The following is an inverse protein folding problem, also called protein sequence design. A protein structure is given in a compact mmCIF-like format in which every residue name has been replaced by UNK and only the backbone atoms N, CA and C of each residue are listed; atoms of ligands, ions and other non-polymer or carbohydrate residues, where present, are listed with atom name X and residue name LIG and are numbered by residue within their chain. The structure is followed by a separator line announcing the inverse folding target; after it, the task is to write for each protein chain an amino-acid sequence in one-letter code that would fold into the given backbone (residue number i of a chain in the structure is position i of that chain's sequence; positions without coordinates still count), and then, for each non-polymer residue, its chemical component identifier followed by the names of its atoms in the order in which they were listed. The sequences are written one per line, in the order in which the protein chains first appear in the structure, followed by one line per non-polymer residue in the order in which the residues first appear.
data_IF_132563506409
#
_entry.id   IF_132563506409
#
_cell.length_a   1.000
_cell.length_b   1.000
_cell.length_c   1.000
_cell.angle_alpha   90.00
_cell.angle_beta   90.00
_cell.angle_gamma   90.00
#
_symmetry.space_group_name_H-M   'P 1'
#
loop_
_entity.id
_entity.type
_entity.pdbx_description
1 polymer ?
#
# COMPACT_ATOMS: atom_id res chain seq x y z
N UNK A 1 24.52 -31.17 30.88
CA UNK A 1 23.30 -31.45 30.69
C UNK A 1 22.42 -30.07 30.53
N UNK A 2 22.35 -29.65 29.14
CA UNK A 2 21.49 -29.72 28.08
C UNK A 2 20.14 -29.11 29.05
N UNK A 3 19.72 -27.87 28.11
CA UNK A 3 18.45 -26.95 28.02
C UNK A 3 18.78 -26.36 26.78
N UNK A 4 18.63 -26.99 25.74
CA UNK A 4 18.46 -26.47 24.32
C UNK A 4 17.19 -24.95 24.40
N UNK A 5 17.44 -23.84 24.44
CA UNK A 5 16.45 -23.06 23.71
C UNK A 5 15.62 -23.05 22.36
N UNK A 6 14.75 -23.16 22.52
CA UNK A 6 13.83 -23.22 21.52
C UNK A 6 13.26 -22.02 20.95
N UNK A 7 13.70 -22.30 19.62
CA UNK A 7 12.90 -20.99 18.75
C UNK A 7 11.44 -21.09 18.93
N UNK A 8 10.78 -19.91 19.10
CA UNK A 8 9.22 -19.47 18.77
C UNK A 8 9.31 -19.82 17.49
N UNK A 9 8.09 -19.83 16.97
CA UNK A 9 7.12 -20.70 16.10
C UNK A 9 7.21 -19.79 14.71
N UNK A 10 7.53 -20.11 13.24
CA UNK A 10 6.74 -20.24 12.28
C UNK A 10 5.50 -19.76 12.54
N UNK A 11 5.03 -18.19 12.68
CA UNK A 11 3.57 -17.93 11.95
C UNK A 11 3.37 -18.27 11.25
N UNK A 12 2.31 -19.93 10.80
CA UNK A 12 1.86 -19.88 9.12
C UNK A 12 0.53 -19.51 9.39
N UNK A 13 0.74 -18.33 8.44
CA UNK A 13 -0.36 -17.81 7.92
C UNK A 13 -1.12 -18.58 7.40
N UNK A 14 -1.99 -19.29 7.94
CA UNK A 14 -3.21 -20.57 7.10
C UNK A 14 -4.36 -20.18 7.67
N UNK A 15 -4.76 -18.97 6.79
CA UNK A 15 -6.15 -18.53 6.94
C UNK A 15 -6.82 -17.75 4.95
N UNK A 16 -6.01 -18.45 4.11
CA UNK A 16 -6.76 -18.37 2.61
C UNK A 16 -7.61 -19.19 2.81
N UNK A 17 -8.91 -19.30 3.63
CA UNK A 17 -10.18 -19.79 3.66
C UNK A 17 -11.25 -18.48 2.79
N UNK A 18 -10.96 -18.23 1.73
CA UNK A 18 -12.26 -17.72 0.80
C UNK A 18 -12.66 -18.71 0.75
N UNK A 19 -13.04 -19.76 1.38
CA UNK A 19 -14.24 -21.17 1.01
C UNK A 19 -16.09 -20.39 1.05
N UNK A 20 -16.44 -20.19 -0.47
CA UNK A 20 -17.48 -19.56 -0.61
C UNK A 20 -18.15 -20.82 -0.50
N UNK A 21 -18.67 -21.08 0.60
CA UNK A 21 -19.90 -22.26 1.06
C UNK A 21 -20.88 -22.28 0.36
N UNK A 22 -20.92 -22.98 -1.02
CA UNK A 22 -22.17 -22.68 -1.69
C UNK A 22 -23.40 -24.29 -1.10
N UNK A 23 -24.13 -23.66 -0.44
CA UNK A 23 -25.19 -24.58 0.00
C UNK A 23 -25.90 -25.43 -0.94
N UNK A 24 -25.47 -26.26 -1.20
CA UNK A 24 -25.73 -27.28 -2.29
C UNK A 24 -27.51 -27.65 -1.62
N UNK A 25 -28.71 -26.94 -2.40
CA UNK A 25 -29.72 -27.69 -2.43
C UNK A 25 -29.80 -28.59 -3.59
N UNK A 26 -29.81 -29.95 -3.46
CA UNK A 26 -29.47 -30.81 -5.02
C UNK A 26 -30.99 -31.18 -5.59
N UNK A 27 -32.23 -30.44 -6.00
CA UNK A 27 -33.40 -30.70 -6.01
C UNK A 27 -34.14 -29.73 -6.90
N UNK A 28 -33.59 -28.62 -7.71
CA UNK A 28 -34.70 -28.19 -8.74
C UNK A 28 -34.04 -26.75 -9.56
N UNK A 29 -33.86 -26.92 -11.02
CA UNK A 29 -33.48 -25.80 -12.11
C UNK A 29 -32.11 -25.87 -12.27
N UNK A 30 -32.36 -26.59 -13.91
CA UNK A 30 -31.88 -26.48 -14.37
C UNK A 30 -32.00 -25.25 -15.13
N UNK A 31 -30.92 -23.87 -16.04
CA UNK A 31 -30.81 -23.37 -17.04
C UNK A 31 -30.46 -21.96 -16.65
N UNK A 32 -29.47 -21.67 -17.52
CA UNK A 32 -28.60 -20.60 -17.26
C UNK A 32 -27.75 -19.94 -16.68
N UNK A 33 -26.52 -20.37 -15.83
CA UNK A 33 -25.81 -19.92 -15.18
C UNK A 33 -23.96 -19.92 -15.54
N UNK A 34 -23.92 -20.25 -16.92
CA UNK A 34 -22.18 -20.62 -16.99
C UNK A 34 -21.81 -19.48 -17.96
N UNK A 35 -21.51 -18.20 -17.57
CA UNK A 35 -20.81 -16.73 -18.09
C UNK A 35 -20.60 -15.99 -16.35
N UNK A 36 -20.51 -15.90 -15.38
CA UNK A 36 -19.83 -14.77 -14.33
C UNK A 36 -18.57 -15.49 -14.00
N UNK A 37 -17.48 -15.23 -15.57
CA UNK A 37 -16.51 -15.26 -15.31
C UNK A 37 -15.65 -13.98 -14.35
N UNK A 38 -15.35 -14.25 -12.94
CA UNK A 38 -15.12 -13.21 -12.16
C UNK A 38 -13.25 -12.55 -13.00
N UNK A 39 -14.42 -11.44 -13.09
CA UNK A 39 -13.36 -10.00 -13.44
C UNK A 39 -12.27 -9.31 -11.78
N UNK A 40 -11.61 -10.64 -11.39
CA UNK A 40 -10.69 -10.11 -10.36
C UNK A 40 -9.80 -9.60 -10.98
N UNK A 41 -9.22 -8.71 -11.44
CA UNK A 41 -8.96 -7.74 -12.80
C UNK A 41 -7.21 -7.93 -12.08
N UNK A 42 -6.08 -7.50 -12.64
CA UNK A 42 -5.21 -7.42 -12.25
C UNK A 42 -4.63 -6.76 -10.95
N UNK A 43 -5.69 -5.54 -10.36
CA UNK A 43 -5.34 -4.65 -9.29
C UNK A 43 -4.86 -5.80 -8.25
N UNK A 44 -5.82 -6.94 -8.41
CA UNK A 44 -5.96 -7.82 -6.62
C UNK A 44 -4.17 -8.27 -6.79
N UNK A 45 -3.19 -8.65 -7.92
CA UNK A 45 -2.26 -9.07 -8.01
C UNK A 45 -1.49 -7.87 -7.62
N UNK A 46 -1.66 -6.87 -7.91
CA UNK A 46 -0.70 -5.29 -7.45
C UNK A 46 -0.44 -4.99 -6.17
N UNK A 47 -1.94 -5.86 -5.43
CA UNK A 47 -2.19 -4.74 -4.15
C UNK A 47 -0.90 -5.47 -2.91
N UNK A 48 -0.42 -6.59 -3.04
CA UNK A 48 0.68 -6.99 -1.53
C UNK A 48 1.85 -5.90 -2.35
N UNK A 49 2.26 -5.35 -3.35
CA UNK A 49 3.50 -4.97 -3.59
C UNK A 49 3.82 -3.34 -3.16
N UNK A 50 1.99 -2.76 -3.64
CA UNK A 50 1.66 -1.52 -3.11
C UNK A 50 1.63 -1.44 -1.67
N UNK A 51 1.22 -2.22 -0.65
CA UNK A 51 0.86 -2.34 0.48
C UNK A 51 2.63 -2.41 1.53
N UNK A 52 3.15 -3.28 0.66
CA UNK A 52 4.03 -3.31 1.63
C UNK A 52 5.33 -1.66 0.96
N UNK A 53 5.12 -1.51 -0.08
CA UNK A 53 5.93 0.10 -0.27
C UNK A 53 5.14 1.02 0.84
N UNK A 54 4.07 1.15 1.20
CA UNK A 54 3.66 2.06 1.71
C UNK A 54 3.99 1.58 2.67
N UNK A 55 3.97 0.64 3.59
CA UNK A 55 4.62 0.09 5.22
C UNK A 55 5.66 0.09 5.95
N UNK A 56 6.68 0.11 4.25
CA UNK A 56 7.80 0.38 4.36
C UNK A 56 9.06 1.95 4.09
N UNK A 57 7.63 2.61 3.74
CA UNK A 57 7.71 4.34 3.58
C UNK A 57 7.28 4.99 5.05
N UNK A 58 6.38 4.34 5.91
CA UNK A 58 6.23 4.65 7.02
C UNK A 58 6.91 4.11 8.17
N UNK A 59 7.40 2.84 8.10
CA UNK A 59 8.66 2.28 8.93
C UNK A 59 9.73 2.78 8.78
N UNK A 60 10.08 2.88 7.65
CA UNK A 60 11.62 3.57 7.18
C UNK A 60 12.22 4.20 7.99
N UNK A 61 13.55 4.44 7.60
CA UNK A 61 14.08 5.87 8.57
C UNK A 61 13.94 7.08 6.92
N UNK A 62 14.48 8.02 7.28
CA UNK A 62 14.57 8.91 6.67
C UNK A 62 15.29 8.73 5.06
N UNK A 63 16.60 7.96 5.00
CA UNK A 63 17.26 7.59 3.71
C UNK A 63 16.06 6.37 2.92
N UNK A 64 15.74 5.32 3.94
CA UNK A 64 14.83 4.90 3.10
C UNK A 64 13.79 5.24 2.22
N UNK A 65 12.97 6.32 2.86
CA UNK A 65 12.04 6.59 2.72
C UNK A 65 12.32 7.67 1.26
N UNK A 66 13.40 8.56 1.45
CA UNK A 66 13.84 9.29 0.16
C UNK A 66 14.18 7.89 -0.92
N UNK A 67 14.42 6.96 -0.60
CA UNK A 67 14.46 6.06 -1.98
C UNK A 67 13.01 5.20 -2.57
N UNK A 68 12.36 5.68 -1.39
CA UNK A 68 10.96 4.73 -1.99
C UNK A 68 10.08 6.07 -2.70
N UNK A 69 10.35 7.36 -2.75
CA UNK A 69 10.25 8.35 -3.16
C UNK A 69 10.15 8.60 -4.96
N UNK A 70 9.19 8.69 -5.68
CA UNK A 70 9.23 9.03 -7.13
C UNK A 70 9.80 10.01 -8.04
N UNK A 71 10.59 10.16 -8.34
CA UNK A 71 11.28 11.22 -8.98
C UNK A 71 11.24 12.43 -8.96
N UNK A 72 9.80 12.78 -9.18
CA UNK A 72 9.35 13.90 -9.28
C UNK A 72 8.75 14.62 -7.68
N UNK A 73 8.36 13.83 -6.76
CA UNK A 73 8.26 13.64 -5.79
C UNK A 73 9.36 13.81 -5.21
N UNK A 74 11.04 13.46 -5.12
CA UNK A 74 11.74 13.79 -4.15
C UNK A 74 12.39 14.81 -4.91
N UNK A 75 12.29 15.49 -6.21
CA UNK A 75 12.52 16.96 -6.60
C UNK A 75 12.16 17.77 -5.70
N UNK A 76 11.12 17.64 -6.14
CA UNK A 76 10.04 18.83 -5.41
C UNK A 76 10.18 18.96 -3.95
N UNK A 77 10.22 17.84 -3.03
CA UNK A 77 11.15 18.05 -1.80
C UNK A 77 12.23 18.32 -1.48
N UNK A 78 12.99 18.45 -2.35
CA UNK A 78 14.11 18.84 -2.32
C UNK A 78 13.92 20.30 -3.08
N UNK A 79 13.24 20.46 -3.82
CA UNK A 79 13.16 22.17 -4.58
C UNK A 79 12.38 23.55 -3.47
N UNK A 80 11.93 23.01 -2.37
CA UNK A 80 11.33 23.74 -1.34
C UNK A 80 12.10 24.58 -0.62
N UNK A 81 13.65 24.10 -0.88
CA UNK A 81 14.77 24.81 -0.59
C UNK A 81 15.48 24.47 0.61
N UNK A 82 16.80 24.25 0.99
CA UNK A 82 17.75 23.93 1.73
C UNK A 82 18.10 22.82 2.44
N UNK A 83 17.12 21.87 2.35
CA UNK A 83 17.42 20.54 3.17
C UNK A 83 17.55 19.65 2.49
N UNK A 84 18.35 18.67 2.76
CA UNK A 84 18.66 17.12 1.87
C UNK A 84 17.25 16.47 2.18
N UNK A 85 16.45 15.60 0.96
CA UNK A 85 15.49 14.73 1.34
C UNK A 85 15.73 14.32 2.79
N UNK A 86 16.69 13.73 3.25
CA UNK A 86 16.55 13.09 4.38
C UNK A 86 16.07 14.46 5.86
N UNK A 87 16.04 15.18 5.75
CA UNK A 87 16.01 16.11 6.60
C UNK A 87 14.62 16.67 6.22
N UNK A 88 13.89 16.98 4.80
CA UNK A 88 12.77 17.32 4.72
C UNK A 88 11.78 16.11 4.72
N UNK A 89 11.81 14.81 4.20
CA UNK A 89 11.04 13.90 4.67
C UNK A 89 11.01 13.73 6.10
N UNK A 90 11.45 14.29 7.25
CA UNK A 90 11.64 14.02 8.68
C UNK A 90 10.08 14.85 8.79
N UNK A 91 9.88 15.31 8.54
CA UNK A 91 9.01 16.38 9.17
C UNK A 91 7.22 16.36 8.18
N UNK A 92 7.50 14.93 7.22
CA UNK A 92 6.40 14.79 6.70
C UNK A 92 5.85 13.16 6.63
N UNK A 93 6.78 12.11 7.79
CA UNK A 93 6.83 11.06 7.81
C UNK A 93 5.56 10.48 8.60
N UNK A 94 4.78 9.71 8.05
CA UNK A 94 3.47 9.54 9.00
C UNK A 94 4.17 8.72 10.34
N UNK A 95 3.56 9.14 11.73
CA UNK A 95 4.13 8.79 12.80
C UNK A 95 3.46 6.94 12.85
N UNK A 96 3.08 6.36 11.85
CA UNK A 96 2.84 4.86 11.97
C UNK A 96 2.36 4.60 10.90
N UNK A 97 2.58 2.92 10.58
CA UNK A 97 3.00 2.00 9.07
C UNK A 97 1.60 1.37 9.56
N UNK A 98 0.60 1.00 9.52
CA UNK A 98 -0.15 0.05 9.64
C UNK A 98 -1.61 0.57 8.79
N UNK A 99 -1.04 0.04 7.28
CA UNK A 99 -2.08 -0.01 5.88
C UNK A 99 -3.38 -0.19 6.59
N UNK A 100 -4.59 0.59 6.09
CA UNK A 100 -5.77 0.47 6.82
C UNK A 100 -7.01 0.24 5.67
N UNK A 101 -6.23 0.90 4.09
CA UNK A 101 -6.89 0.18 3.17
C UNK A 101 -6.05 0.37 1.78
N UNK A 102 -6.28 -0.21 0.42
CA UNK A 102 -5.84 0.11 -0.09
C UNK A 102 -6.70 -0.02 -1.72
N UNK A 103 -6.18 0.84 -2.22
CA UNK A 103 -6.98 1.05 -3.87
C UNK A 103 -6.40 1.76 -4.82
N UNK A 104 -6.45 0.73 -5.65
CA UNK A 104 -5.34 0.82 -6.91
C UNK A 104 -6.01 0.87 -8.41
N UNK A 105 -5.71 1.90 -9.26
CA UNK A 105 -6.34 2.08 -10.53
C UNK A 105 -5.05 1.93 -11.57
N UNK A 106 -4.92 1.06 -12.40
CA UNK A 106 -3.96 0.54 -12.99
C UNK A 106 -2.41 1.49 -12.50
N UNK A 107 -2.03 2.12 -12.91
CA UNK A 107 -0.51 2.38 -12.42
C UNK A 107 -0.52 3.56 -11.32
N UNK A 108 -1.86 4.02 -10.70
CA UNK A 108 -1.76 4.66 -9.47
C UNK A 108 -2.66 3.77 -8.42
N UNK A 109 -2.07 4.24 -6.70
CA UNK A 109 -3.03 3.44 -6.00
C UNK A 109 -2.53 4.81 -4.82
N UNK A 110 -3.76 4.01 -4.28
CA UNK A 110 -3.94 5.34 -2.65
C UNK A 110 -4.16 4.09 -1.36
N UNK A 111 -3.34 4.40 -0.77
CA UNK A 111 -2.81 3.74 0.47
C UNK A 111 -2.96 4.73 1.96
N UNK A 112 -4.37 4.24 2.67
CA UNK A 112 -4.80 5.11 3.99
C UNK A 112 -3.93 3.80 5.06
N UNK A 113 -3.09 5.05 5.49
CA UNK A 113 -2.83 4.83 7.04
C UNK A 113 -3.33 5.30 7.80
N UNK A 114 -3.37 4.58 9.45
CA UNK A 114 -4.16 4.98 10.29
C UNK A 114 -4.17 6.55 10.55
N UNK A 115 -2.87 7.64 10.23
CA UNK A 115 -2.84 8.87 10.38
C UNK A 115 -2.80 9.67 9.24
N UNK A 116 -2.53 8.59 7.96
CA UNK A 116 -1.87 9.61 7.23
C UNK A 116 -2.06 9.02 5.45
N UNK A 117 -2.09 9.10 4.58
CA UNK A 117 -2.66 8.66 3.05
C UNK A 117 -1.52 9.07 2.08
N UNK A 118 -1.02 8.29 1.90
CA UNK A 118 0.02 7.86 0.73
C UNK A 118 -0.44 7.76 -0.88
N UNK A 119 -0.46 8.31 -1.59
CA UNK A 119 -0.15 8.16 -3.17
C UNK A 119 0.91 7.66 -3.73
N UNK A 120 0.89 6.26 -4.68
CA UNK A 120 1.90 5.84 -5.25
C UNK A 120 1.80 5.46 -6.24
N UNK A 121 2.81 5.38 -7.45
CA UNK A 121 2.63 5.38 -8.96
C UNK A 121 3.51 4.07 -9.24
N UNK A 122 2.91 3.44 -10.29
CA UNK A 122 4.49 2.46 -10.76
C UNK A 122 4.97 3.09 -11.62
N UNK A 123 6.55 2.91 -11.72
CA UNK A 123 7.48 3.42 -12.10
C UNK A 123 7.67 2.00 -12.71
N UNK A 124 8.96 2.78 -13.54
CA UNK A 124 9.87 1.03 -14.53
C UNK A 124 10.86 0.80 -13.33
N UNK A 125 11.06 1.45 -11.97
CA UNK A 125 11.30 0.54 -11.04
C UNK A 125 10.69 -0.09 -10.48
N UNK A 126 9.09 -0.34 -10.60
CA UNK A 126 8.19 -0.77 -9.18
C UNK A 126 7.27 0.18 -8.88
N UNK A 127 6.83 0.59 -7.78
CA UNK A 127 5.99 1.40 -6.74
C UNK A 127 6.66 2.07 -5.93
N UNK A 128 6.61 3.81 -6.48
CA UNK A 128 7.01 5.01 -5.66
C UNK A 128 5.68 5.59 -5.10
N UNK A 129 6.58 6.10 -3.62
CA UNK A 129 5.42 6.97 -3.29
C UNK A 129 5.70 8.55 -4.15
N UNK A 130 4.32 8.87 -5.05
CA UNK A 130 4.40 10.05 -5.66
C UNK A 130 3.51 11.36 -4.79
N UNK A 131 3.16 11.06 -3.15
CA UNK A 131 1.96 11.90 -2.41
C UNK A 131 2.21 11.14 -1.32
N UNK A 132 2.81 11.94 0.13
CA UNK A 132 2.55 11.74 1.64
C UNK A 132 2.34 12.58 2.10
N UNK A 133 2.00 12.83 3.76
CA UNK A 133 1.60 13.76 4.47
C UNK A 133 0.00 14.20 3.95
N UNK A 134 -0.75 13.22 3.24
CA UNK A 134 -1.82 13.68 2.75
C UNK A 134 -3.06 13.94 3.71
N UNK A 135 -3.99 14.68 3.51
CA UNK A 135 -5.48 14.91 4.29
C UNK A 135 -6.41 15.33 3.23
N UNK A 136 -7.34 14.66 3.26
CA UNK A 136 -8.62 14.86 3.04
C UNK A 136 -9.26 16.25 2.72
N UNK A 137 -9.74 16.91 2.01
CA UNK A 137 -9.74 18.29 1.43
C UNK A 137 -11.40 18.23 1.11
N UNK A 138 -12.09 17.37 1.72
CA UNK A 138 -14.04 17.47 1.40
C UNK A 138 -13.82 17.00 0.05
N UNK A 139 -14.69 17.72 -1.17
CA UNK A 139 -15.06 17.57 -2.49
C UNK A 139 -13.37 17.89 -3.13
N UNK A 140 -12.34 18.46 -2.58
CA UNK A 140 -11.39 19.07 -3.48
C UNK A 140 -10.24 18.07 -3.23
N UNK A 141 -9.26 18.31 -4.25
CA UNK A 141 -7.68 17.67 -4.25
C UNK A 141 -7.42 17.41 -2.37
N UNK A 142 -6.61 16.35 -2.12
CA UNK A 142 -6.03 16.12 -0.52
C UNK A 142 -5.44 17.07 -0.48
N UNK A 143 -4.92 17.96 0.46
CA UNK A 143 -3.93 18.42 0.46
C UNK A 143 -2.59 17.31 1.19
N UNK A 144 -1.51 17.77 0.39
CA UNK A 144 -0.39 16.84 0.76
C UNK A 144 0.91 17.45 1.08
N UNK A 145 1.69 17.55 2.22
CA UNK A 145 2.66 18.04 2.39
C UNK A 145 3.90 17.93 1.31
N UNK A 146 3.75 16.18 0.59
CA UNK A 146 4.80 15.88 -0.07
C UNK A 146 4.08 16.08 -1.65
N UNK A 147 4.30 16.13 -2.68
CA UNK A 147 3.58 15.98 -4.17
C UNK A 147 4.51 15.96 -5.27
N UNK A 148 4.57 15.13 -5.61
CA UNK A 148 5.33 15.30 -6.88
C UNK A 148 4.33 15.71 -8.58
N UNK A 149 4.75 16.35 -9.22
CA UNK A 149 4.14 17.27 -10.54
C UNK A 149 3.54 15.84 -11.73
#
# INVERSE_FOLDING_TARGET
MIRTARAPALARFEEQDCGVEVIMNPLRTVAVCGAAVLLTGCAGMQRPDVERVAADFATGDPAARCALLAPAALASLEHDDSQTCAEAVADVAPSGGQVQQTQIWGDEAQVHLADDTLFLTRTGSGWKVIAAGCTANGDAPYNCRVEGP
#
